data_IF_804465349996
#
_entry.id   IF_804465349996
#
_cell.length_a   1.000
_cell.length_b   1.000
_cell.length_c   1.000
_cell.angle_alpha   90.00
_cell.angle_beta   90.00
_cell.angle_gamma   90.00
#
_symmetry.space_group_name_H-M   'P 1'
#
loop_
_entity.id
_entity.type
_entity.pdbx_description
1 polymer ?
#
# COMPACT_ATOMS: atom_id res chain seq x y z
N UNK A 1 31.11 -16.89 -0.49
CA UNK A 1 30.89 -15.55 -0.72
C UNK A 1 30.28 -14.82 -1.52
N UNK A 2 30.34 -15.01 -2.92
CA UNK A 2 29.24 -14.69 -4.10
C UNK A 2 28.06 -14.75 -3.48
N UNK A 3 27.61 -15.61 -3.42
CA UNK A 3 26.19 -16.26 -3.49
C UNK A 3 25.64 -15.35 -2.28
N UNK A 4 26.15 -15.31 -0.94
CA UNK A 4 25.58 -14.22 -0.23
C UNK A 4 25.43 -12.61 -0.54
N UNK A 5 26.18 -12.25 -1.24
CA UNK A 5 26.19 -10.99 -1.99
C UNK A 5 25.49 -11.04 -3.01
N UNK A 6 25.10 -11.74 -3.68
CA UNK A 6 24.14 -12.40 -4.85
C UNK A 6 22.80 -11.98 -4.09
N UNK A 7 22.47 -12.73 -3.39
CA UNK A 7 21.27 -12.95 -2.82
C UNK A 7 20.63 -11.22 -1.83
N UNK A 8 21.39 -10.90 -1.03
CA UNK A 8 20.88 -9.20 -0.70
C UNK A 8 21.02 -8.13 -2.03
N UNK A 9 21.94 -8.46 -3.09
CA UNK A 9 21.07 -7.43 -3.80
C UNK A 9 20.26 -7.72 -4.59
N UNK A 10 20.01 -9.17 -4.67
CA UNK A 10 18.85 -9.27 -5.35
C UNK A 10 17.16 -9.17 -3.95
N UNK A 11 17.21 -8.94 -2.95
CA UNK A 11 16.24 -8.91 -2.07
C UNK A 11 16.59 -7.07 -1.92
N UNK A 12 17.54 -6.04 -1.96
CA UNK A 12 17.49 -4.80 -1.81
C UNK A 12 17.04 -4.26 -3.08
N UNK A 13 16.96 -4.66 -3.99
CA UNK A 13 16.44 -4.81 -5.51
C UNK A 13 15.29 -4.74 -5.17
N UNK A 14 14.81 -5.97 -4.76
CA UNK A 14 12.94 -6.01 -4.55
C UNK A 14 12.65 -4.68 -3.83
N UNK A 15 12.87 -5.06 -2.60
CA UNK A 15 12.71 -3.84 -1.50
C UNK A 15 12.76 -2.69 -1.76
N UNK A 16 13.45 -1.89 -2.52
CA UNK A 16 13.50 -0.74 -3.52
C UNK A 16 12.41 -0.79 -4.54
N UNK A 17 12.47 -1.64 -5.06
CA UNK A 17 11.23 -1.78 -5.99
C UNK A 17 10.14 -1.30 -5.48
N UNK A 18 9.87 -2.20 -4.63
CA UNK A 18 8.80 -2.02 -3.96
C UNK A 18 8.39 -0.84 -3.44
N UNK A 19 9.00 -0.36 -2.27
CA UNK A 19 8.96 1.36 -2.08
C UNK A 19 8.78 2.13 -2.49
N UNK A 20 9.80 2.23 -4.13
CA UNK A 20 9.79 3.48 -4.90
C UNK A 20 9.09 3.39 -5.44
N UNK A 21 8.09 2.20 -5.84
CA UNK A 21 7.02 1.59 -7.40
C UNK A 21 5.58 2.16 -6.17
N UNK A 22 5.46 1.75 -5.19
CA UNK A 22 4.07 1.67 -4.51
C UNK A 22 4.30 3.13 -4.03
N UNK A 23 4.90 4.02 -3.35
CA UNK A 23 4.69 5.72 -2.94
C UNK A 23 3.41 6.12 -3.77
N UNK A 24 3.68 6.18 -5.44
CA UNK A 24 2.89 7.04 -6.11
C UNK A 24 1.59 6.52 -5.78
N UNK A 25 1.43 5.50 -6.09
CA UNK A 25 -0.58 5.09 -5.57
C UNK A 25 -0.83 4.45 -4.18
N UNK A 26 -0.14 4.73 -3.24
CA UNK A 26 -0.20 4.86 -2.07
C UNK A 26 -0.81 6.39 -1.61
N UNK A 27 0.01 7.61 -2.56
CA UNK A 27 -0.06 8.74 -2.08
C UNK A 27 -1.66 9.16 -2.77
N UNK A 28 -1.69 8.30 -4.44
CA UNK A 28 -3.29 8.39 -4.62
C UNK A 28 -4.45 8.17 -3.96
N UNK A 29 -4.43 6.73 -3.66
CA UNK A 29 -5.05 6.00 -2.25
C UNK A 29 -5.36 7.30 -1.39
N UNK A 30 -4.15 7.97 -0.44
CA UNK A 30 -4.42 8.20 0.69
C UNK A 30 -4.90 9.79 0.24
N UNK A 31 -4.61 10.56 -0.47
CA UNK A 31 -5.34 11.86 -0.88
C UNK A 31 -6.53 11.24 -1.72
N UNK A 32 -7.09 10.61 -2.27
CA UNK A 32 -8.80 9.94 -2.45
C UNK A 32 -9.23 9.96 -1.53
N UNK A 33 -8.76 9.10 -0.71
CA UNK A 33 -9.77 9.07 0.59
C UNK A 33 -9.39 10.08 1.75
N UNK A 34 -8.73 11.20 1.97
CA UNK A 34 -8.66 12.62 1.87
C UNK A 34 -10.18 13.65 1.53
N UNK A 35 -9.91 13.35 0.19
CA UNK A 35 -10.95 14.39 -0.56
C UNK A 35 -11.95 13.94 -0.48
N UNK A 36 -12.41 12.18 -0.08
CA UNK A 36 -13.96 11.66 -0.16
C UNK A 36 -14.37 12.02 1.37
N UNK A 37 -13.27 12.28 3.07
CA UNK A 37 -13.41 12.57 3.60
C UNK A 37 -14.18 14.06 3.48
N UNK A 38 -12.94 15.34 3.18
CA UNK A 38 -13.67 16.29 3.30
C UNK A 38 -15.14 16.50 2.47
N UNK A 39 -15.38 16.05 1.40
CA UNK A 39 -16.56 15.67 0.24
C UNK A 39 -17.59 15.67 1.37
N UNK A 40 -17.44 14.12 2.30
CA UNK A 40 -18.79 14.27 2.98
C UNK A 40 -18.69 15.04 4.44
N UNK A 41 -17.78 15.17 4.54
CA UNK A 41 -17.67 16.27 5.95
C UNK A 41 -18.28 18.09 5.60
N UNK A 42 -18.45 18.03 4.06
CA UNK A 42 -18.71 19.30 3.80
C UNK A 42 -20.49 19.32 3.43
N UNK A 43 -20.96 17.83 3.45
CA UNK A 43 -22.61 17.35 3.37
C UNK A 43 -23.38 17.29 4.79
N UNK A 44 -22.35 16.97 5.42
CA UNK A 44 -22.86 16.62 6.97
C UNK A 44 -22.70 18.01 8.12
N UNK A 45 -24.16 18.06 8.79
CA UNK A 45 -24.18 19.52 10.25
C UNK A 45 -22.66 18.70 11.07
N UNK A 46 -22.06 19.59 11.73
CA UNK A 46 -21.41 19.48 12.74
C UNK A 46 -22.13 18.39 14.12
N UNK A 47 -21.13 17.28 14.56
CA UNK A 47 -21.70 16.40 15.84
C UNK A 47 -20.78 15.43 15.29
N UNK A 48 -21.10 14.36 16.44
CA UNK A 48 -20.97 13.22 16.94
C UNK A 48 -20.48 11.87 15.68
N UNK A 49 -21.54 12.00 14.66
CA UNK A 49 -21.83 11.34 13.52
C UNK A 49 -20.94 11.55 12.53
N UNK A 50 -20.90 13.07 12.13
CA UNK A 50 -19.73 13.16 11.10
C UNK A 50 -18.55 12.64 11.59
N UNK A 51 -17.61 13.12 13.07
CA UNK A 51 -16.35 12.18 13.28
C UNK A 51 -16.99 10.58 13.25
N UNK A 52 -17.41 10.23 13.27
CA UNK A 52 -17.66 8.96 13.24
C UNK A 52 -17.57 8.10 11.35
N UNK A 53 -18.01 8.67 10.95
CA UNK A 53 -18.53 8.61 9.50
C UNK A 53 -16.55 9.16 9.08
N UNK A 54 -16.10 10.05 8.82
CA UNK A 54 -15.32 11.02 8.58
C UNK A 54 -13.57 10.51 8.98
N UNK A 55 -13.53 10.09 10.30
CA UNK A 55 -12.63 9.92 10.99
C UNK A 55 -12.59 9.16 11.66
N UNK A 56 -13.26 8.00 11.71
CA UNK A 56 -13.78 6.70 11.57
C UNK A 56 -13.72 5.41 10.80
N UNK A 57 -14.84 5.63 9.74
CA UNK A 57 -14.94 4.73 8.79
C UNK A 57 -13.78 4.98 7.52
N UNK A 58 -14.23 6.35 7.22
CA UNK A 58 -13.65 6.84 5.81
C UNK A 58 -12.00 6.83 5.69
N UNK A 59 -11.12 7.50 7.15
CA UNK A 59 -10.05 7.31 7.64
C UNK A 59 -9.84 6.04 7.89
N UNK A 60 -10.11 5.33 8.94
CA UNK A 60 -9.97 3.50 8.68
C UNK A 60 -10.11 3.04 7.62
N UNK A 61 -10.86 2.93 7.33
CA UNK A 61 -10.32 2.14 5.53
C UNK A 61 -9.36 2.40 4.72
N UNK A 62 -9.14 3.80 4.60
CA UNK A 62 -8.18 4.79 4.06
C UNK A 62 -6.87 4.49 4.54
N UNK A 63 -6.38 4.08 5.64
CA UNK A 63 -5.63 3.86 6.62
C UNK A 63 -5.15 2.55 6.28
N UNK A 64 -6.48 1.23 5.69
CA UNK A 64 -6.03 -0.37 5.33
C UNK A 64 -5.73 -0.44 3.91
N UNK A 65 -6.39 0.68 3.10
CA UNK A 65 -6.34 0.62 1.50
C UNK A 65 -5.16 1.03 1.17
N UNK A 66 -4.44 2.14 1.63
CA UNK A 66 -3.27 2.48 1.36
C UNK A 66 -2.03 1.70 1.43
N UNK A 67 -2.05 0.21 2.08
CA UNK A 67 -1.12 -0.49 2.01
C UNK A 67 -1.22 -1.57 1.17
N UNK A 68 -2.67 -1.49 0.15
CA UNK A 68 -2.93 -2.58 -0.68
C UNK A 68 -2.28 -2.43 -2.52
N UNK A 69 -1.24 -1.13 -2.65
CA UNK A 69 -0.22 -1.10 -3.50
C UNK A 69 0.99 -2.08 -3.50
N UNK A 70 1.41 -1.80 -2.21
CA UNK A 70 2.85 -2.63 -1.52
C UNK A 70 2.26 -3.75 -1.81
N UNK A 71 1.01 -4.50 -0.84
CA UNK A 71 1.10 -5.89 -1.04
C UNK A 71 1.15 -5.99 -2.22
N UNK A 72 -0.25 -6.03 -3.35
CA UNK A 72 -0.09 -5.92 -4.79
C UNK A 72 1.43 -5.99 -5.37
N UNK A 73 2.48 -5.55 -5.41
CA UNK A 73 3.57 -5.63 -6.09
C UNK A 73 4.50 -6.45 -5.71
N UNK A 74 4.52 -6.70 -3.98
CA UNK A 74 5.05 -7.87 -3.62
C UNK A 74 4.60 -9.47 -4.13
N UNK A 75 3.20 -9.73 -3.79
CA UNK A 75 2.98 -10.45 -4.85
C UNK A 75 3.18 -11.00 -6.17
N UNK A 76 3.02 -9.43 -6.89
CA UNK A 76 3.73 -9.75 -7.94
C UNK A 76 4.95 -10.78 -8.06
N UNK A 77 6.15 -9.60 -7.15
CA UNK A 77 7.54 -10.33 -7.26
C UNK A 77 7.68 -11.62 -6.70
N UNK A 78 6.59 -12.01 -5.73
CA UNK A 78 6.46 -13.15 -5.22
C UNK A 78 6.38 -14.49 -6.45
N UNK A 79 4.94 -14.30 -7.08
CA UNK A 79 4.97 -15.16 -8.15
C UNK A 79 6.12 -14.93 -9.35
N UNK A 80 6.48 -14.23 -9.78
CA UNK A 80 7.80 -14.12 -10.83
C UNK A 80 9.12 -14.97 -10.14
N UNK A 81 8.94 -15.00 -8.45
CA UNK A 81 9.95 -16.13 -7.99
C UNK A 81 9.53 -17.22 -7.67
N UNK A 82 8.16 -17.34 -7.69
CA UNK A 82 7.59 -18.74 -7.82
C UNK A 82 7.61 -19.46 -9.35
N UNK A 83 7.18 -18.32 -10.43
CA UNK A 83 7.77 -18.83 -12.07
C UNK A 83 8.49 -19.37 -12.50
N UNK A 84 9.85 -18.78 -11.84
CA UNK A 84 11.46 -18.99 -11.73
C UNK A 84 12.01 -20.08 -11.39
N UNK A 85 11.01 -20.57 -10.50
CA UNK A 85 11.24 -22.25 -10.00
C UNK A 85 12.32 -22.51 -8.09
N UNK A 86 12.11 -20.61 -8.13
CA UNK A 86 12.90 -20.15 -6.55
C UNK A 86 11.88 -20.76 -5.43
N UNK A 87 10.86 -20.69 -5.83
CA UNK A 87 10.20 -20.73 -4.24
C UNK A 87 9.57 -22.28 -4.33
N UNK A 88 9.44 -22.90 -5.88
CA UNK A 88 8.84 -24.57 -6.04
C UNK A 88 10.00 -25.54 -5.20
N UNK A 89 11.44 -24.57 -4.55
CA UNK A 89 12.00 -25.69 -4.43
C UNK A 89 12.42 -25.13 -2.51
#
# INVERSE_FOLDING_TARGET
MFGWVALVAIMFGVFWSIFSWASAPMDAVDGAFGSLGEWVGSQMAEGDLRSLIVDGVIAGIGGTVIFLPQILILFFFIGLLESSGYMAR
#
